data_IF_711839669536
#
_entry.id   IF_711839669536
#
_cell.length_a   1.000
_cell.length_b   1.000
_cell.length_c   1.000
_cell.angle_alpha   90.00
_cell.angle_beta   90.00
_cell.angle_gamma   90.00
#
_symmetry.space_group_name_H-M   'P 1'
#
loop_
_entity.id
_entity.type
_entity.pdbx_description
1 polymer ?
#
# COMPACT_ATOMS: atom_id res chain seq x y z
N UNK A 1 20.12 5.08 18.14
CA UNK A 1 18.99 3.86 18.09
C UNK A 1 17.83 4.79 18.18
N UNK A 2 16.95 4.14 17.16
CA UNK A 2 15.71 5.00 16.42
C UNK A 2 14.84 5.13 17.94
N UNK A 3 14.45 6.24 18.20
CA UNK A 3 13.39 6.45 19.16
C UNK A 3 12.48 5.66 18.61
N UNK A 4 11.37 4.42 19.15
CA UNK A 4 10.34 3.89 19.06
C UNK A 4 9.40 5.20 18.39
N UNK A 5 8.89 5.68 17.27
CA UNK A 5 7.99 6.77 16.95
C UNK A 5 6.68 5.77 17.35
N UNK A 6 5.97 6.33 18.28
CA UNK A 6 4.76 6.13 19.05
C UNK A 6 3.71 5.95 17.56
N UNK A 7 3.91 4.79 16.94
CA UNK A 7 3.19 4.17 16.31
C UNK A 7 1.25 5.30 16.45
N UNK A 8 1.18 5.60 15.29
CA UNK A 8 -0.34 6.56 15.60
C UNK A 8 -1.30 5.25 15.63
N UNK A 9 -2.18 6.24 15.93
CA UNK A 9 -3.09 4.85 16.74
C UNK A 9 -4.46 5.59 16.08
N UNK A 10 -5.75 4.77 14.90
CA UNK A 10 -6.62 5.64 14.40
C UNK A 10 -8.07 4.47 14.90
N UNK A 11 -9.06 5.18 15.06
CA UNK A 11 -10.14 4.34 14.94
C UNK A 11 -10.84 4.39 16.48
N UNK A 12 -11.53 3.61 16.70
CA UNK A 12 -13.00 3.10 17.85
C UNK A 12 -12.38 1.68 17.99
N UNK A 13 -11.65 1.83 19.43
CA UNK A 13 -11.39 0.75 19.75
C UNK A 13 -12.67 -0.33 19.92
N UNK A 14 -12.49 -1.76 19.94
CA UNK A 14 -13.94 -2.69 20.31
C UNK A 14 -13.40 -3.97 20.63
N UNK A 15 -14.23 -4.34 21.73
CA UNK A 15 -14.20 -5.55 21.80
C UNK A 15 -13.65 -6.38 21.13
N UNK A 16 -13.30 -7.87 21.61
CA UNK A 16 -12.80 -8.85 20.32
C UNK A 16 -12.18 -8.59 19.31
N UNK A 17 -11.52 -7.29 19.12
CA UNK A 17 -10.33 -7.70 18.02
C UNK A 17 -9.62 -8.55 17.34
N UNK A 18 -9.72 -9.01 16.50
CA UNK A 18 -8.74 -9.80 16.14
C UNK A 18 -7.68 -9.07 14.66
N UNK A 19 -6.67 -9.51 14.84
CA UNK A 19 -5.33 -8.95 14.70
C UNK A 19 -5.29 -9.20 13.15
N UNK A 20 -5.01 -8.34 12.25
CA UNK A 20 -4.63 -8.17 10.74
C UNK A 20 -3.80 -7.29 10.52
N UNK A 21 -2.96 -7.57 10.27
CA UNK A 21 -1.73 -6.54 9.62
C UNK A 21 -1.87 -6.59 8.24
N UNK A 22 -1.71 -5.75 7.42
CA UNK A 22 -1.67 -5.69 6.19
C UNK A 22 -0.89 -4.13 5.99
N UNK A 23 -1.70 -3.81 4.37
CA UNK A 23 -1.07 -2.33 3.56
C UNK A 23 -1.49 -2.52 2.75
N UNK A 24 -0.92 -1.08 2.32
CA UNK A 24 -1.96 -0.29 1.13
C UNK A 24 -0.61 0.34 0.09
N UNK A 25 -0.87 0.40 -0.88
CA UNK A 25 -0.34 0.99 -2.60
C UNK A 25 -0.31 2.01 -2.29
N UNK A 26 0.22 3.24 -2.71
CA UNK A 26 -0.36 4.31 -3.72
C UNK A 26 0.35 4.47 -4.56
N UNK A 27 -0.04 4.11 -5.93
CA UNK A 27 0.81 3.98 -7.39
C UNK A 27 0.94 4.71 -7.79
N UNK A 28 1.95 6.02 -8.32
CA UNK A 28 1.85 6.93 -8.94
C UNK A 28 2.96 6.97 -9.95
N UNK A 29 2.22 7.36 -11.35
CA UNK A 29 2.59 7.84 -12.61
C UNK A 29 3.20 9.05 -12.46
N UNK A 30 4.40 9.49 -12.70
CA UNK A 30 5.24 10.65 -12.88
C UNK A 30 5.12 11.51 -14.48
N UNK A 31 4.43 10.86 -14.79
CA UNK A 31 4.53 11.30 -16.95
C UNK A 31 3.45 12.18 -16.87
N UNK A 32 2.13 11.25 -16.19
CA UNK A 32 1.00 11.97 -16.47
C UNK A 32 0.55 12.91 -14.90
N UNK A 33 1.01 12.66 -14.46
CA UNK A 33 0.78 13.55 -12.66
C UNK A 33 -0.79 12.89 -12.44
N UNK A 34 -1.02 11.88 -12.35
CA UNK A 34 -1.71 10.49 -12.29
C UNK A 34 -1.54 9.79 -10.58
N UNK A 35 -2.75 9.33 -9.94
CA UNK A 35 -2.39 8.35 -9.19
C UNK A 35 -3.12 7.34 -9.67
N UNK A 36 -3.00 5.64 -9.54
CA UNK A 36 -3.78 4.57 -9.70
C UNK A 36 -4.95 4.19 -8.73
N UNK A 37 -6.25 4.07 -8.56
CA UNK A 37 -7.20 3.49 -7.72
C UNK A 37 -7.90 2.52 -8.46
N UNK A 38 -8.11 1.56 -7.36
CA UNK A 38 -9.47 0.32 -7.31
C UNK A 38 -10.35 1.31 -7.67
N UNK A 39 -11.51 0.94 -8.33
CA UNK A 39 -13.20 1.29 -8.32
C UNK A 39 -14.17 -0.01 -8.29
N UNK A 40 -14.78 0.35 -7.38
CA UNK A 40 -15.72 -0.76 -6.18
C UNK A 40 -16.82 -0.82 -7.66
N UNK A 41 -16.91 -2.30 -7.99
CA UNK A 41 -18.34 -2.23 -9.20
C UNK A 41 -19.87 -2.21 -8.29
N UNK A 42 -19.98 -2.43 -7.16
CA UNK A 42 -21.31 -2.27 -6.91
C UNK A 42 -21.11 -0.89 -6.10
N UNK A 43 -20.69 -0.11 -5.85
CA UNK A 43 -21.08 1.19 -5.16
C UNK A 43 -20.30 2.62 -5.92
N UNK A 44 -19.61 1.88 -6.59
CA UNK A 44 -18.26 3.07 -7.39
C UNK A 44 -17.50 4.11 -6.16
N UNK A 45 -17.57 3.51 -5.55
CA UNK A 45 -16.03 4.00 -4.38
C UNK A 45 -14.60 3.43 -4.78
N UNK A 46 -14.09 4.85 -4.85
CA UNK A 46 -12.81 4.86 -5.16
C UNK A 46 -11.76 4.31 -3.79
N UNK A 47 -10.74 3.03 -4.51
CA UNK A 47 -9.87 1.99 -3.06
C UNK A 47 -8.10 2.91 -3.59
N UNK A 48 -7.65 2.62 -2.61
CA UNK A 48 -6.26 1.97 -2.69
C UNK A 48 -6.16 0.61 -2.81
N UNK A 49 -4.96 0.02 -3.65
CA UNK A 49 -4.99 -1.32 -3.98
C UNK A 49 -4.30 -1.86 -2.72
N UNK A 50 -4.74 -2.34 -2.13
CA UNK A 50 -3.79 -3.19 -0.44
C UNK A 50 -5.04 -3.95 0.16
N UNK A 51 -4.41 -4.76 1.04
CA UNK A 51 -4.88 -6.20 1.76
C UNK A 51 -4.32 -6.80 3.06
N UNK A 52 -4.77 -7.52 3.57
CA UNK A 52 -4.19 -8.19 4.72
C UNK A 52 -3.05 -9.12 4.26
N UNK A 53 -1.88 -8.90 5.10
CA UNK A 53 -1.00 -9.87 4.82
C UNK A 53 -0.60 -10.66 5.68
N UNK A 54 -0.05 -12.44 5.24
CA UNK A 54 0.48 -12.85 6.06
C UNK A 54 1.52 -13.39 7.22
N UNK A 55 1.47 -13.75 8.16
CA UNK A 55 2.74 -13.15 9.12
C UNK A 55 3.76 -13.93 8.11
N UNK A 56 3.77 -15.06 7.87
CA UNK A 56 5.09 -15.95 6.85
C UNK A 56 5.72 -14.74 5.47
N UNK A 57 4.67 -13.92 5.14
CA UNK A 57 5.10 -12.65 3.88
C UNK A 57 5.86 -11.67 4.70
N UNK A 58 7.01 -10.69 4.12
CA UNK A 58 7.31 -9.54 4.18
C UNK A 58 6.45 -8.40 3.78
N UNK A 59 6.12 -7.43 4.47
CA UNK A 59 5.22 -6.64 4.43
C UNK A 59 4.97 -6.21 3.26
N UNK A 60 5.93 -5.19 2.38
CA UNK A 60 6.26 -4.64 1.12
C UNK A 60 6.28 -5.66 0.45
N UNK A 61 6.37 -6.79 0.42
CA UNK A 61 6.00 -8.29 -0.68
C UNK A 61 4.51 -8.07 -0.60
N UNK A 62 3.91 -8.36 0.83
CA UNK A 62 2.33 -8.98 0.45
C UNK A 62 1.54 -7.79 -0.26
N UNK A 63 2.34 -6.26 0.16
CA UNK A 63 1.77 -4.94 -0.81
C UNK A 63 2.08 -5.37 -1.74
N UNK A 64 2.57 -5.51 -2.58
CA UNK A 64 3.20 -5.69 -3.76
C UNK A 64 2.34 -7.09 -4.66
N UNK A 65 2.25 -7.94 -4.00
CA UNK A 65 1.25 -8.95 -4.44
C UNK A 65 -0.27 -7.97 -4.50
N UNK A 66 -0.92 -7.99 -3.61
CA UNK A 66 -2.01 -7.27 -4.05
C UNK A 66 -2.37 -6.23 -4.81
N UNK A 67 -1.48 -5.31 -4.73
CA UNK A 67 -1.16 -4.23 -6.14
C UNK A 67 -1.66 -5.10 -7.48
N UNK A 68 -0.61 -5.82 -7.47
CA UNK A 68 0.00 -7.08 -8.71
C UNK A 68 -1.90 -7.39 -8.96
N UNK A 69 -2.17 -8.24 -8.23
CA UNK A 69 -3.21 -8.75 -8.45
C UNK A 69 -4.63 -8.38 -8.37
N UNK A 70 -4.96 -7.00 -7.84
CA UNK A 70 -6.03 -6.29 -8.03
C UNK A 70 -6.05 -5.04 -9.09
N UNK A 71 -4.92 -4.26 -9.97
CA UNK A 71 -4.52 -3.67 -10.73
C UNK A 71 -4.05 -4.43 -11.33
N UNK A 72 -3.42 -5.53 -11.98
CA UNK A 72 -2.03 -5.56 -13.12
C UNK A 72 -1.05 -5.48 -13.05
N UNK A 73 -0.80 -4.00 -12.21
CA UNK A 73 0.19 -3.40 -12.76
C UNK A 73 1.62 -3.86 -11.84
N UNK A 74 2.55 -3.56 -12.38
CA UNK A 74 3.74 -4.36 -12.22
C UNK A 74 5.00 -3.59 -12.88
N UNK A 75 6.49 -4.00 -12.39
CA UNK A 75 7.50 -4.10 -13.11
C UNK A 75 7.85 -2.01 -12.48
N UNK A 76 7.12 -2.05 -11.01
CA UNK A 76 7.97 -0.60 -10.58
C UNK A 76 9.22 -0.40 -9.98
N UNK A 77 9.73 0.37 -10.50
CA UNK A 77 11.16 0.61 -10.44
C UNK A 77 11.94 1.23 -8.45
N UNK A 78 10.33 2.06 -8.37
CA UNK A 78 10.84 2.57 -6.83
C UNK A 78 9.95 2.19 -5.66
N UNK A 79 10.25 2.14 -4.58
CA UNK A 79 9.33 1.63 -3.34
C UNK A 79 9.90 2.70 -2.62
N UNK A 80 8.67 2.80 -1.57
CA UNK A 80 9.16 3.82 -0.39
C UNK A 80 8.21 4.03 0.95
N UNK A 81 8.08 3.33 1.90
CA UNK A 81 7.41 3.56 2.94
C UNK A 81 7.33 4.99 3.45
N UNK A 82 5.85 5.31 3.32
CA UNK A 82 5.20 7.06 3.22
C UNK A 82 4.67 6.37 4.44
N UNK A 83 4.31 5.62 5.13
CA UNK A 83 3.13 5.69 6.45
C UNK A 83 3.54 4.67 7.12
N UNK A 84 2.82 4.57 8.24
CA UNK A 84 2.52 3.09 9.04
C UNK A 84 1.19 3.79 10.62
N UNK A 85 0.58 3.08 10.83
CA UNK A 85 -0.73 3.45 11.81
C UNK A 85 -1.21 1.70 12.65
N UNK A 86 -1.61 1.85 13.53
CA UNK A 86 -2.53 0.82 13.90
C UNK A 86 -4.27 1.45 13.52
N UNK A 87 -4.83 0.50 13.15
CA UNK A 87 -6.20 0.88 12.71
C UNK A 87 -7.13 0.23 13.31
N UNK A 88 -8.10 0.59 14.05
CA UNK A 88 -9.44 0.05 14.66
C UNK A 88 -10.91 0.03 13.60
N UNK A 89 -11.14 -0.97 12.68
CA UNK A 89 -12.29 -1.11 12.63
C UNK A 89 -13.33 -2.21 12.48
N UNK A 90 -14.58 -1.88 12.04
CA UNK A 90 -15.18 -3.18 11.93
C UNK A 90 -15.00 -3.53 10.19
N UNK A 91 -14.95 -5.04 9.74
CA UNK A 91 -14.91 -5.18 8.34
C UNK A 91 -15.94 -5.98 8.22
N UNK A 92 -16.41 -5.07 7.68
CA UNK A 92 -17.96 -5.78 6.89
C UNK A 92 -18.54 -6.68 6.25
N UNK A 93 -17.36 -7.22 5.73
CA UNK A 93 -16.84 -8.63 4.80
C UNK A 93 -16.37 -9.48 5.24
N UNK A 94 -16.30 -9.64 6.88
CA UNK A 94 -15.62 -10.88 7.43
C UNK A 94 -16.67 -10.76 8.68
N UNK A 95 -17.49 -10.05 8.96
CA UNK A 95 -18.34 -9.40 10.24
C UNK A 95 -17.65 -9.82 11.42
N UNK A 96 -16.29 -8.68 11.47
CA UNK A 96 -15.59 -8.88 13.12
C UNK A 96 -15.21 -7.77 12.99
N UNK A 97 -14.63 -7.53 14.10
CA UNK A 97 -13.99 -6.31 14.83
C UNK A 97 -12.43 -6.62 14.30
N UNK A 98 -11.79 -5.85 13.73
CA UNK A 98 -10.24 -5.87 13.43
C UNK A 98 -9.03 -4.72 13.57
N UNK A 99 -8.52 -4.85 14.36
CA UNK A 99 -7.00 -4.17 14.76
C UNK A 99 -5.71 -4.69 13.33
N UNK A 100 -5.55 -3.41 12.68
CA UNK A 100 -4.57 -3.82 11.94
C UNK A 100 -3.46 -2.87 12.01
N UNK A 101 -2.17 -3.03 12.31
CA UNK A 101 -1.11 -2.37 11.39
C UNK A 101 -0.66 -2.19 10.50
N UNK A 102 -1.23 -1.57 9.86
CA UNK A 102 -1.40 -0.81 8.74
C UNK A 102 -0.15 -0.48 8.21
N UNK A 103 0.15 -0.83 7.35
CA UNK A 103 1.79 -0.15 6.40
C UNK A 103 1.31 0.71 4.84
N UNK A 104 1.47 1.75 5.07
CA UNK A 104 1.68 2.43 3.28
C UNK A 104 2.64 2.49 2.19
N UNK A 105 3.04 1.90 1.31
CA UNK A 105 4.12 2.24 0.45
C UNK A 105 3.75 2.88 -1.16
N UNK A 106 4.66 3.95 -1.21
CA UNK A 106 4.61 4.55 -2.64
C UNK A 106 5.37 3.68 -3.34
N UNK A 107 4.27 3.68 -4.66
CA UNK A 107 5.09 2.79 -5.84
C UNK A 107 5.35 3.63 -7.07
N UNK A 108 6.82 4.02 -7.66
CA UNK A 108 6.57 4.60 -8.63
C UNK A 108 7.36 3.83 -10.00
N UNK A 109 6.83 4.21 -11.26
CA UNK A 109 7.72 4.11 -12.69
C UNK A 109 8.70 4.66 -12.65
N UNK A 110 9.98 4.71 -12.47
CA UNK A 110 10.98 5.64 -13.11
C UNK A 110 11.07 4.96 -14.81
N UNK A 111 10.85 6.07 -15.59
CA UNK A 111 11.29 6.08 -17.33
C UNK A 111 13.02 6.62 -16.59
N UNK A 112 13.96 5.80 -17.19
CA UNK A 112 15.36 6.06 -16.67
C UNK A 112 15.17 6.80 -18.44
N UNK A 113 15.02 7.77 -17.83
CA UNK A 113 15.64 9.29 -19.03
C UNK A 113 17.12 9.77 -18.59
N UNK A 114 17.28 9.11 -17.26
CA UNK A 114 18.52 9.84 -16.73
C UNK A 114 19.92 8.79 -16.58
N UNK A 115 19.90 7.37 -17.50
CA UNK A 115 20.97 6.84 -17.20
C UNK A 115 21.19 6.66 -18.36
N UNK A 116 20.95 7.36 -19.66
CA UNK A 116 21.69 7.03 -21.33
C UNK A 116 21.64 8.60 -21.40
N UNK A 117 22.25 9.56 -20.52
CA UNK A 117 22.67 11.47 -20.66
C UNK A 117 23.91 11.45 -20.98
N UNK A 118 24.88 10.36 -21.40
CA UNK A 118 26.06 10.71 -21.44
C UNK A 118 26.71 9.55 -22.10
N UNK A 119 26.34 8.86 -23.37
CA UNK A 119 27.30 8.81 -24.55
C UNK A 119 26.60 8.80 -25.64
N UNK A 120 26.23 10.14 -26.38
CA UNK A 120 26.40 10.05 -27.70
C UNK A 120 28.01 11.05 -27.99
N UNK A 121 29.09 9.94 -27.90
CA UNK A 121 29.73 10.38 -29.60
C UNK A 121 29.61 9.89 -30.70
N UNK A 122 29.29 10.90 -31.82
CA UNK A 122 29.98 11.18 -32.87
C UNK A 122 29.63 12.00 -33.78
#
# INVERSE_FOLDING_TARGET
MKNSEDIREFGIRRENEERRDGGCGVVFDPENQKYAVGRDITDGRLRLFGGGVDEAEDIEGGVLREITEESGLHDFLHVEKIAEALCHFYSRAKDKNRLAHATCFLWRNMKISLLLGQRRKR
#
